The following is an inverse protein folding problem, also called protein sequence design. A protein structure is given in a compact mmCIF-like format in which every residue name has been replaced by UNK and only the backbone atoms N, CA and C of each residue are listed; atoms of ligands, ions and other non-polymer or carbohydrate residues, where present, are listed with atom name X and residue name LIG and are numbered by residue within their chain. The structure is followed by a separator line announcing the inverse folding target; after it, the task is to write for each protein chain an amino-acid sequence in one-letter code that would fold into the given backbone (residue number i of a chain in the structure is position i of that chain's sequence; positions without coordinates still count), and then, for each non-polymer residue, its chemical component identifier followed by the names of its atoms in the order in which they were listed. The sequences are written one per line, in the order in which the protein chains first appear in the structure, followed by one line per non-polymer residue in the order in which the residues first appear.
data_IF_246012882850
#
_entry.id   IF_246012882850
#
_cell.length_a   1.000
_cell.length_b   1.000
_cell.length_c   1.000
_cell.angle_alpha   90.00
_cell.angle_beta   90.00
_cell.angle_gamma   90.00
#
_symmetry.space_group_name_H-M   'P 1'
#
loop_
_entity.id
_entity.type
_entity.pdbx_description
1 polymer ?
#
# COMPACT_ATOMS: atom_id res chain seq x y z
N UNK A 1 3.29 15.07 34.58
CA UNK A 1 2.23 14.55 34.54
C UNK A 1 2.24 13.44 33.98
N UNK A 2 1.70 12.22 34.91
CA UNK A 2 1.66 10.87 34.49
C UNK A 2 1.06 9.92 33.40
N UNK A 3 2.02 9.40 33.05
CA UNK A 3 1.49 8.46 31.77
C UNK A 3 0.23 8.12 31.95
N UNK A 4 -0.81 8.17 30.68
CA UNK A 4 -2.06 7.48 30.49
C UNK A 4 -2.35 6.19 31.17
N UNK A 5 -2.93 5.83 32.19
CA UNK A 5 -3.24 4.03 32.02
C UNK A 5 -3.53 3.59 31.29
N UNK A 6 -3.07 2.00 30.89
CA UNK A 6 -3.49 1.28 30.05
C UNK A 6 -4.82 0.95 29.74
N UNK A 7 -5.97 1.29 30.82
CA UNK A 7 -7.27 1.40 31.11
C UNK A 7 -8.01 2.37 30.16
N UNK A 8 -7.30 3.85 29.76
CA UNK A 8 -7.39 4.84 28.71
C UNK A 8 -7.12 4.81 27.18
N UNK A 9 -6.64 3.71 26.71
CA UNK A 9 -6.60 3.67 25.11
C UNK A 9 -7.63 3.14 25.20
N UNK A 10 -8.33 3.59 24.12
CA UNK A 10 -9.42 3.58 23.14
C UNK A 10 -9.17 2.28 23.31
N UNK A 11 -10.61 1.23 23.29
CA UNK A 11 -10.38 -0.44 22.87
C UNK A 11 -10.61 0.01 21.67
N UNK A 12 -9.88 -0.98 21.11
CA UNK A 12 -9.71 -0.59 19.34
C UNK A 12 -10.89 -2.00 18.92
N UNK A 13 -12.53 -1.45 18.33
CA UNK A 13 -13.27 -1.67 18.16
C UNK A 13 -12.81 -2.73 16.62
N UNK A 14 -13.17 -4.25 16.62
CA UNK A 14 -12.92 -4.85 15.69
C UNK A 14 -13.69 -4.15 14.41
N UNK A 15 -13.16 -3.83 13.59
CA UNK A 15 -13.15 -3.20 12.27
C UNK A 15 -14.18 -4.09 11.59
N UNK A 16 -15.28 -3.90 11.21
CA UNK A 16 -16.53 -4.60 10.82
C UNK A 16 -15.88 -5.74 9.34
N UNK A 17 -16.55 -6.25 9.06
CA UNK A 17 -16.11 -7.19 7.55
C UNK A 17 -15.59 -6.20 6.79
N UNK A 18 -14.47 -6.39 5.99
CA UNK A 18 -13.70 -5.72 5.22
C UNK A 18 -14.54 -6.06 3.83
N UNK A 19 -14.86 -4.99 2.79
CA UNK A 19 -15.49 -5.49 1.41
C UNK A 19 -14.00 -6.13 0.61
N UNK A 20 -14.28 -7.25 -0.34
CA UNK A 20 -13.33 -8.06 -0.81
C UNK A 20 -11.69 -7.08 -1.07
N UNK A 21 -12.31 -5.55 -1.27
CA UNK A 21 -10.84 -4.36 -2.14
C UNK A 21 -11.33 -3.69 -1.21
N UNK A 22 -10.09 -3.01 -0.54
CA UNK A 22 -10.77 -1.52 0.35
C UNK A 22 -9.54 -0.83 -0.66
N UNK A 23 -9.73 0.35 -0.86
CA UNK A 23 -8.66 1.89 -1.06
C UNK A 23 -8.73 2.68 -0.36
N UNK A 24 -7.60 3.17 0.32
CA UNK A 24 -7.13 3.76 1.04
C UNK A 24 -6.06 4.87 0.43
N UNK A 25 -6.55 6.42 0.35
CA UNK A 25 -6.23 7.40 -0.33
C UNK A 25 -5.54 8.25 0.88
N UNK A 26 -4.42 9.23 0.87
CA UNK A 26 -4.32 10.39 1.16
C UNK A 26 -2.88 10.72 0.70
N UNK A 27 -2.24 12.00 1.42
CA UNK A 27 -1.12 12.78 0.85
C UNK A 27 -0.02 11.92 1.81
N UNK A 28 1.29 12.64 1.48
CA UNK A 28 2.53 12.47 1.86
C UNK A 28 2.53 12.42 3.56
N UNK A 29 2.94 11.15 4.16
CA UNK A 29 3.23 11.13 5.75
C UNK A 29 2.33 11.40 6.81
N UNK A 30 0.50 11.36 5.68
CA UNK A 30 -0.42 11.45 6.13
C UNK A 30 -1.00 9.97 7.58
N UNK A 31 0.36 9.80 7.44
CA UNK A 31 -0.77 8.04 8.64
C UNK A 31 -1.30 6.92 7.41
N UNK A 32 -1.79 7.06 6.41
CA UNK A 32 -2.47 6.31 5.43
C UNK A 32 -1.96 4.42 5.86
N UNK A 33 -0.77 4.60 5.95
CA UNK A 33 -0.21 3.28 5.86
C UNK A 33 -0.22 2.01 7.24
N UNK A 34 -0.63 3.13 8.24
CA UNK A 34 -0.87 2.39 9.65
C UNK A 34 -2.54 2.58 9.53
N UNK A 35 -2.82 3.21 9.05
CA UNK A 35 -4.46 3.04 9.10
C UNK A 35 -4.72 1.82 8.44
N UNK A 36 -4.19 1.60 7.13
CA UNK A 36 -4.70 0.31 6.40
C UNK A 36 -3.83 -1.16 6.74
N UNK A 37 -3.08 -0.59 7.62
CA UNK A 37 -2.80 -1.91 8.26
C UNK A 37 -3.45 -2.41 9.52
N UNK A 38 -4.13 -1.39 10.24
CA UNK A 38 -5.10 -1.68 11.51
C UNK A 38 -6.30 -2.18 10.76
N UNK A 39 -6.88 -1.83 9.66
CA UNK A 39 -7.76 -2.63 8.87
C UNK A 39 -7.61 -4.34 8.68
N UNK A 40 -6.67 -4.58 8.98
CA UNK A 40 -6.16 -5.99 8.59
C UNK A 40 -5.40 -6.45 10.38
N UNK A 41 -5.60 -5.92 11.00
CA UNK A 41 -5.08 -6.71 12.63
C UNK A 41 -5.99 -7.65 13.09
N UNK A 42 -7.09 -7.80 12.62
CA UNK A 42 -7.71 -8.64 13.30
C UNK A 42 -8.04 -10.27 12.27
N UNK A 43 -7.36 -9.98 11.20
CA UNK A 43 -7.80 -11.50 10.68
C UNK A 43 -6.56 -12.71 10.91
N UNK A 44 -7.43 -13.76 11.43
CA UNK A 44 -6.56 -14.37 11.83
C UNK A 44 -5.64 -15.62 11.05
N UNK A 45 -6.14 -15.50 9.62
CA UNK A 45 -4.60 -15.92 9.07
C UNK A 45 -3.48 -15.37 8.85
N UNK A 46 -3.15 -16.21 7.39
CA UNK A 46 -2.05 -14.88 6.67
C UNK A 46 -2.34 -14.11 6.48
N UNK A 47 -1.20 -13.06 7.13
CA UNK A 47 -1.36 -11.48 6.30
C UNK A 47 -0.21 -10.79 5.75
N UNK A 48 -0.39 -10.56 4.27
CA UNK A 48 0.95 -10.67 3.44
C UNK A 48 0.84 -8.99 2.99
N UNK A 49 2.29 -8.80 3.43
CA UNK A 49 2.83 -7.10 2.95
C UNK A 49 3.00 -7.53 1.21
N UNK A 50 2.63 -6.80 0.37
CA UNK A 50 3.43 -6.66 -1.21
C UNK A 50 3.97 -4.84 -1.49
N UNK A 51 5.15 -5.10 -1.09
CA UNK A 51 6.04 -3.84 -1.59
C UNK A 51 5.98 -3.75 -2.97
N UNK A 52 5.21 -2.87 -3.75
CA UNK A 52 5.11 -1.90 -4.71
C UNK A 52 6.86 -0.96 -5.10
N UNK A 53 7.31 -0.35 -4.22
CA UNK A 53 8.48 0.44 -4.19
C UNK A 53 9.34 -0.38 -4.27
N UNK A 54 10.21 0.28 -5.43
CA UNK A 54 11.84 -0.24 -6.05
C UNK A 54 12.56 0.48 -4.74
N UNK A 55 13.44 -0.42 -3.88
CA UNK A 55 14.68 0.49 -3.59
C UNK A 55 15.86 1.02 -4.46
N UNK A 56 15.25 2.11 -5.35
CA UNK A 56 15.87 3.14 -5.71
C UNK A 56 17.08 3.65 -5.19
N UNK A 57 16.99 4.32 -4.14
CA UNK A 57 17.37 4.39 -2.89
C UNK A 57 17.89 4.30 -2.07
N UNK A 58 19.02 4.53 -0.95
CA UNK A 58 18.72 4.03 0.84
C UNK A 58 17.42 4.55 1.41
N UNK A 59 17.10 5.18 1.14
CA UNK A 59 16.08 6.04 2.07
C UNK A 59 15.30 5.06 1.56
N UNK A 60 14.59 5.06 0.28
CA UNK A 60 13.10 3.65 0.30
C UNK A 60 13.86 2.40 0.75
N UNK A 61 14.55 1.84 0.71
CA UNK A 61 14.96 0.84 1.03
C UNK A 61 15.18 1.08 2.58
N UNK A 62 15.55 1.69 3.39
CA UNK A 62 15.62 1.79 4.62
C UNK A 62 13.84 1.70 5.35
N UNK A 63 13.00 2.49 4.40
CA UNK A 63 11.88 3.00 4.89
C UNK A 63 11.08 1.56 5.05
N UNK A 64 11.32 0.69 3.43
CA UNK A 64 10.97 -0.76 3.32
C UNK A 64 11.65 -1.67 4.53
N UNK A 65 12.58 -1.31 4.81
CA UNK A 65 12.76 -1.94 6.23
C UNK A 65 12.31 -1.92 7.60
N UNK A 66 12.12 -0.68 7.37
CA UNK A 66 11.67 -0.42 8.74
C UNK A 66 10.15 -0.23 8.72
N UNK A 67 9.63 -0.70 7.69
CA UNK A 67 8.00 -1.09 7.49
C UNK A 67 8.13 -2.39 7.80
N UNK A 68 8.91 -3.49 7.60
CA UNK A 68 8.99 -4.65 7.84
C UNK A 68 9.71 -5.00 9.47
N UNK A 69 10.51 -4.32 10.04
CA UNK A 69 10.84 -4.22 10.71
C UNK A 69 9.17 -4.02 11.89
N UNK A 70 8.98 -3.24 11.98
CA UNK A 70 7.77 -2.68 12.53
C UNK A 70 6.75 -3.76 12.38
N UNK A 71 5.80 -4.27 11.40
CA UNK A 71 5.19 -5.92 11.30
C UNK A 71 5.65 -7.02 12.46
N UNK A 72 6.70 -7.44 12.37
CA UNK A 72 7.43 -8.06 12.83
C UNK A 72 6.84 -9.59 12.26
N UNK A 73 6.68 -10.94 13.12
CA UNK A 73 6.68 -12.39 12.45
C UNK A 73 5.07 -12.45 12.07
N UNK A 74 4.67 -11.66 11.88
CA UNK A 74 2.65 -11.69 11.80
C UNK A 74 2.56 -11.63 10.64
N UNK A 75 3.23 -11.17 9.45
CA UNK A 75 3.31 -10.59 8.55
C UNK A 75 4.71 -10.85 7.37
N UNK A 76 4.15 -11.99 6.73
CA UNK A 76 5.04 -12.35 5.27
C UNK A 76 5.18 -11.13 4.55
N UNK A 77 6.29 -10.64 3.61
CA UNK A 77 6.76 -10.23 2.48
C UNK A 77 7.13 -10.30 1.02
N UNK A 78 6.27 -9.96 0.27
CA UNK A 78 6.83 -10.03 -1.40
C UNK A 78 6.85 -8.28 -2.14
N UNK A 79 7.68 -8.97 -2.51
CA UNK A 79 8.31 -7.72 -3.25
C UNK A 79 7.51 -7.56 -5.22
N UNK A 80 6.70 -6.93 -5.18
CA UNK A 80 6.17 -6.69 -6.64
C UNK A 80 6.16 -5.55 -7.32
N UNK A 81 7.14 -5.42 -7.41
CA UNK A 81 6.78 -3.42 -8.22
C UNK A 81 6.82 -3.67 -9.68
N UNK A 82 6.52 -5.00 -10.51
CA UNK A 82 5.81 -4.60 -11.73
C UNK A 82 4.43 -5.97 -11.70
N UNK A 83 4.90 -7.00 -10.90
CA UNK A 83 3.96 -8.14 -11.51
C UNK A 83 3.15 -7.93 -9.97
N UNK A 84 2.15 -7.35 -9.44
CA UNK A 84 1.30 -6.87 -7.98
C UNK A 84 0.33 -7.99 -9.07
N UNK A 85 -0.75 -7.83 -9.78
CA UNK A 85 -1.65 -8.69 -10.44
C UNK A 85 -1.37 -9.95 -9.79
N UNK A 86 0.21 -10.96 -10.16
CA UNK A 86 0.16 -12.27 -9.71
C UNK A 86 0.98 -12.33 -8.71
N UNK A 87 1.05 -11.65 -7.91
CA UNK A 87 1.82 -11.33 -6.44
C UNK A 87 0.02 -11.56 -5.62
N UNK A 88 -0.75 -10.53 -6.20
CA UNK A 88 -2.26 -11.09 -5.53
C UNK A 88 -2.84 -11.83 -5.72
N UNK A 89 -3.19 -12.54 -7.25
CA UNK A 89 -3.58 -14.14 -7.64
C UNK A 89 -2.69 -15.38 -6.28
N UNK A 90 -1.57 -15.19 -6.04
CA UNK A 90 -0.64 -16.46 -5.57
C UNK A 90 -0.67 -16.19 -3.96
N UNK A 91 -1.73 -15.10 -3.60
CA UNK A 91 -1.41 -15.06 -2.28
C UNK A 91 -2.84 -15.74 -1.19
N UNK A 92 -3.47 -16.44 -2.37
CA UNK A 92 -5.21 -16.86 -2.02
C UNK A 92 -5.82 -16.57 -0.81
N UNK A 93 -6.20 -16.79 0.15
CA UNK A 93 -6.90 -16.70 1.23
C UNK A 93 -6.49 -15.42 1.84
N UNK A 94 -5.30 -15.09 2.13
CA UNK A 94 -4.67 -14.23 3.32
C UNK A 94 -5.26 -12.94 2.59
N UNK A 95 -4.74 -12.37 3.68
CA UNK A 95 -5.12 -10.96 4.32
C UNK A 95 -3.91 -10.08 3.28
N UNK A 96 -4.21 -9.25 2.22
CA UNK A 96 -2.99 -8.15 1.67
C UNK A 96 -3.23 -6.95 1.74
N UNK A 97 -2.40 -5.87 2.28
CA UNK A 97 -1.87 -4.65 1.94
C UNK A 97 -0.82 -4.33 0.70
N UNK A 98 -1.17 -3.67 0.19
CA UNK A 98 -0.50 -3.46 -0.81
C UNK A 98 0.20 -1.63 -0.46
N UNK A 99 1.69 -1.47 -0.74
CA UNK A 99 1.78 -0.20 -0.29
C UNK A 99 2.72 0.34 -1.25
N UNK A 100 2.60 1.12 -2.20
CA UNK A 100 1.89 1.87 -2.77
C UNK A 100 1.42 1.93 -4.15
N UNK A 101 -0.08 1.77 -4.82
CA UNK A 101 -0.19 1.69 -6.31
C UNK A 101 0.55 2.72 -6.93
N UNK A 102 0.69 4.09 -6.27
CA UNK A 102 1.49 5.26 -6.81
C UNK A 102 3.06 5.45 -7.38
N UNK A 103 3.38 3.98 -6.77
CA UNK A 103 4.76 3.49 -6.86
C UNK A 103 4.94 2.49 -8.12
N UNK A 104 3.68 1.45 -7.74
CA UNK A 104 3.61 0.33 -8.82
C UNK A 104 3.24 1.02 -9.78
N UNK A 105 2.36 2.08 -10.20
CA UNK A 105 1.94 2.86 -12.17
C UNK A 105 3.24 3.75 -12.23
N UNK A 106 4.52 4.17 -11.13
CA UNK A 106 5.53 4.83 -11.70
C UNK A 106 6.22 3.64 -12.57
N UNK A 107 6.17 2.51 -11.73
CA UNK A 107 7.17 1.13 -12.13
C UNK A 107 7.09 0.98 -13.65
N UNK A 108 5.68 0.61 -13.41
CA UNK A 108 5.31 0.46 -14.96
C UNK A 108 5.27 1.28 -15.71
N UNK A 109 5.13 2.40 -15.76
CA UNK A 109 5.90 3.74 -16.99
C UNK A 109 6.97 3.78 -17.32
N UNK A 110 8.17 3.36 -16.03
CA UNK A 110 9.42 3.40 -16.24
C UNK A 110 9.43 1.96 -16.98
N UNK A 111 8.87 1.08 -16.83
CA UNK A 111 9.62 -0.07 -17.70
C UNK A 111 9.10 -0.52 -19.10
N UNK A 112 8.54 0.76 -19.80
CA UNK A 112 7.11 0.74 -21.04
C UNK A 112 6.56 -0.18 -20.69
N UNK A 113 6.33 -0.43 -19.54
CA UNK A 113 4.74 -1.42 -19.40
C UNK A 113 3.24 -0.86 -19.68
N UNK A 114 2.27 -1.28 -20.61
CA UNK A 114 0.98 -0.33 -20.65
C UNK A 114 0.39 -0.80 -19.15
N UNK A 115 0.28 0.69 -18.87
CA UNK A 115 -1.03 0.87 -17.73
C UNK A 115 -2.16 0.63 -17.71
N UNK A 116 -2.70 0.91 -18.53
CA UNK A 116 -4.33 0.14 -18.86
C UNK A 116 -3.83 -1.11 -18.51
N UNK A 117 -3.78 -1.76 -19.48
CA UNK A 117 -3.60 -3.78 -19.47
C UNK A 117 -3.55 -4.11 -18.12
N UNK A 118 -2.31 -3.42 -17.61
CA UNK A 118 -1.90 -3.96 -15.82
C UNK A 118 -3.16 -3.81 -15.14
N UNK A 119 -3.69 -2.33 -14.98
CA UNK A 119 -4.64 -1.94 -14.43
C UNK A 119 -6.11 -2.98 -14.63
N UNK A 120 -6.38 -3.46 -15.95
CA UNK A 120 -7.35 -4.53 -15.70
C UNK A 120 -6.63 -5.51 -15.22
N UNK A 121 -5.63 -5.78 -15.62
CA UNK A 121 -5.36 -7.21 -15.06
C UNK A 121 -5.45 -6.94 -13.39
N UNK A 122 -5.43 -5.87 -12.55
CA UNK A 122 -5.39 -6.16 -11.24
C UNK A 122 -6.95 -5.80 -10.75
N UNK A 123 -7.71 -5.54 -11.55
CA UNK A 123 -9.06 -5.24 -10.95
C UNK A 123 -9.53 -6.88 -11.41
N UNK A 124 -8.78 -7.36 -12.34
CA UNK A 124 -9.30 -8.87 -12.50
C UNK A 124 -8.76 -9.89 -10.76
N UNK A 125 -7.16 -9.73 -10.98
CA UNK A 125 -6.96 -9.91 -9.45
C UNK A 125 -7.55 -10.00 -8.71
N UNK A 126 -8.27 -8.61 -8.35
CA UNK A 126 -9.24 -8.35 -6.97
C UNK A 126 -10.51 -9.13 -6.98
N UNK A 127 -11.33 -9.15 -8.18
CA UNK A 127 -12.52 -9.53 -7.87
C UNK A 127 -12.40 -11.27 -7.77
N UNK A 128 -11.25 -12.13 -7.94
CA UNK A 128 -10.60 -13.27 -8.40
C UNK A 128 -10.54 -13.93 -6.77
N UNK A 129 -10.17 -12.95 -5.76
CA UNK A 129 -10.26 -13.37 -4.40
C UNK A 129 -10.60 -13.33 -3.56
N UNK A 130 -10.45 -14.53 -2.59
CA UNK A 130 -10.97 -15.16 -1.61
C UNK A 130 -10.59 -14.44 -0.08
N UNK A 131 -9.26 -13.70 -0.25
CA UNK A 131 -8.80 -12.90 1.24
C UNK A 131 -9.16 -11.29 0.97
N UNK A 132 -8.70 -10.84 2.20
CA UNK A 132 -9.59 -8.94 2.00
C UNK A 132 -7.89 -8.54 1.88
N UNK A 133 -8.07 -7.32 0.52
CA UNK A 133 -6.98 -6.28 0.09
C UNK A 133 -7.27 -5.43 0.55
N UNK A 134 -6.63 -4.50 1.13
CA UNK A 134 -5.91 -3.27 1.32
C UNK A 134 -4.89 -2.62 0.66
N UNK A 135 -5.56 -1.33 -0.34
CA UNK A 135 -4.79 -0.72 -1.04
C UNK A 135 -4.48 0.99 -0.84
N UNK A 136 -3.12 1.09 -0.79
CA UNK A 136 -2.87 2.49 -0.59
C UNK A 136 -2.23 3.45 -1.52
N UNK A 137 -2.61 4.16 -1.52
CA UNK A 137 -2.18 4.61 -2.58
C UNK A 137 -2.18 6.32 -2.27
N UNK A 138 -1.11 7.19 -2.90
CA UNK A 138 -0.89 8.78 -2.57
C UNK A 138 -1.61 9.80 -3.35
N UNK A 139 -2.46 10.24 -2.75
CA UNK A 139 -3.45 11.52 -3.01
C UNK A 139 -2.13 12.99 -3.34
N UNK A 140 -2.44 13.45 -5.11
CA UNK A 140 -1.05 14.45 -5.43
C UNK A 140 -1.57 15.08 -6.33
N UNK A 141 -3.27 15.56 -6.29
CA UNK A 141 -3.78 16.11 -6.96
C UNK A 141 -4.25 17.83 -6.15
N UNK A 142 -3.44 18.08 -5.31
CA UNK A 142 -3.82 18.93 -4.16
C UNK A 142 -2.20 20.11 -4.20
N UNK A 143 -1.93 19.75 -4.96
CA UNK A 143 -0.26 20.53 -5.09
C UNK A 143 -0.34 21.61 -6.10
N UNK A 144 0.24 22.68 -5.83
CA UNK A 144 0.20 23.74 -7.00
C UNK A 144 1.16 22.72 -8.11
N UNK A 145 0.57 23.13 -9.54
CA UNK A 145 0.46 22.70 -10.60
C UNK A 145 2.19 23.03 -11.02
N UNK A 146 3.17 22.15 -11.15
CA UNK A 146 4.69 22.81 -11.01
C UNK A 146 4.41 23.91 -12.81
N UNK A 147 4.73 25.06 -12.26
CA UNK A 147 4.44 25.80 -13.60
C UNK A 147 5.33 25.69 -14.69
N UNK A 148 5.23 25.66 -15.72
CA UNK A 148 6.51 25.43 -16.71
C UNK A 148 7.53 26.91 -16.38
N UNK A 149 8.06 26.50 -15.69
CA UNK A 149 9.62 26.79 -15.88
C UNK A 149 10.63 26.71 -17.25
N UNK A 150 10.25 27.73 -18.17
CA UNK A 150 10.80 28.51 -19.23
C UNK A 150 10.55 28.02 -20.14
N UNK A 151 9.53 28.86 -21.08
CA UNK A 151 9.67 29.25 -22.40
C UNK A 151 9.77 30.72 -22.63
N UNK A 152 11.03 30.36 -23.48
CA UNK A 152 11.35 32.05 -23.94
C UNK A 152 11.87 33.43 -23.62
N UNK A 153 12.91 33.54 -23.32
CA UNK A 153 13.25 34.82 -23.55
C UNK A 153 14.41 35.13 -24.67
N UNK A 154 14.29 35.50 -26.13
CA UNK A 154 14.73 35.97 -27.18
C UNK A 154 14.71 37.03 -27.63
#
# INVERSE_FOLDING_TARGET
MPAPSPADRPEVQPNPPLPPATLVLGGARSGKSRYAESLLAGHAGRRLYVATAEAGDEEMAERIRRHRARRGAAWETVEAPLDLPQALAAAGAAAVLVDCLTLWLSNLIHARRDPEAATAALVAALAARRGPVVLVSTEVGWGIVPGEAGKHRR
#
